data_IF_320464042432
#
_entry.id   IF_320464042432
#
_cell.length_a   1.000
_cell.length_b   1.000
_cell.length_c   1.000
_cell.angle_alpha   90.00
_cell.angle_beta   90.00
_cell.angle_gamma   90.00
#
_symmetry.space_group_name_H-M   'P 1'
#
loop_
_entity.id
_entity.type
_entity.pdbx_description
1 polymer ?
#
# COMPACT_ATOMS: atom_id res chain seq x y z
N UNK A 1 -4.30 -22.33 -3.95
CA UNK A 1 -5.12 -21.21 -4.25
C UNK A 1 -4.99 -19.94 -5.25
N UNK A 2 -6.24 -19.25 -6.20
CA UNK A 2 -6.25 -18.48 -7.37
C UNK A 2 -5.52 -17.24 -6.20
N UNK A 3 -4.85 -16.44 -6.78
CA UNK A 3 -4.25 -15.33 -6.23
C UNK A 3 -5.39 -13.93 -5.99
N UNK A 4 -6.39 -14.09 -6.79
CA UNK A 4 -7.69 -13.32 -5.99
C UNK A 4 -8.23 -13.69 -5.14
N UNK A 5 -8.24 -15.19 -4.50
CA UNK A 5 -8.57 -15.48 -3.32
C UNK A 5 -7.99 -15.20 -2.09
N UNK A 6 -6.55 -14.59 -1.89
CA UNK A 6 -5.86 -14.15 -1.12
C UNK A 6 -5.89 -12.43 -1.52
N UNK A 7 -6.31 -12.04 -2.06
CA UNK A 7 -6.90 -10.29 -2.20
C UNK A 7 -8.04 -10.82 -1.36
N UNK A 8 -8.99 -11.37 -1.65
CA UNK A 8 -10.27 -11.59 -1.19
C UNK A 8 -9.97 -11.97 0.24
N UNK A 9 -9.28 -13.19 0.56
CA UNK A 9 -9.08 -12.78 1.79
C UNK A 9 -8.40 -11.71 2.88
N UNK A 10 -7.86 -10.97 2.19
CA UNK A 10 -6.99 -9.55 2.60
C UNK A 10 -8.38 -8.66 3.10
N UNK A 11 -9.39 -8.88 2.38
CA UNK A 11 -10.61 -7.89 2.71
C UNK A 11 -11.45 -8.35 3.60
N UNK A 12 -11.47 -9.70 3.52
CA UNK A 12 -12.59 -10.32 4.87
C UNK A 12 -11.38 -10.28 6.07
N UNK A 13 -9.90 -10.14 6.12
CA UNK A 13 -9.62 -9.57 7.67
C UNK A 13 -9.73 -8.59 7.51
N UNK A 14 -9.99 -7.51 6.87
CA UNK A 14 -9.96 -6.10 7.08
C UNK A 14 -11.77 -5.87 7.83
N UNK A 15 -12.16 -6.68 7.10
CA UNK A 15 -13.78 -6.59 7.76
C UNK A 15 -13.78 -7.30 9.74
N UNK A 16 -13.23 -8.28 9.61
CA UNK A 16 -12.80 -8.74 10.72
C UNK A 16 -12.33 -7.79 11.71
N UNK A 17 -11.53 -6.88 11.37
CA UNK A 17 -10.86 -6.33 12.43
C UNK A 17 -11.38 -4.81 12.55
N UNK A 18 -12.58 -4.27 11.47
CA UNK A 18 -13.52 -3.21 11.58
C UNK A 18 -14.48 -4.34 12.32
N UNK A 19 -14.92 -5.20 12.35
CA UNK A 19 -15.85 -6.14 13.49
C UNK A 19 -15.29 -5.89 15.11
N UNK A 20 -14.15 -6.00 14.87
CA UNK A 20 -13.32 -6.10 16.37
C UNK A 20 -13.42 -4.40 17.01
N UNK A 21 -12.56 -3.98 16.09
CA UNK A 21 -13.34 -1.84 16.54
C UNK A 21 -14.89 -1.50 16.73
N UNK A 22 -15.95 -2.61 16.27
CA UNK A 22 -17.15 -2.09 16.49
C UNK A 22 -17.35 -2.86 17.62
N UNK A 23 -17.18 -4.34 18.48
CA UNK A 23 -17.47 -4.67 19.07
C UNK A 23 -17.11 -3.78 20.50
N UNK A 24 -15.54 -3.24 20.49
CA UNK A 24 -15.08 -2.37 21.09
C UNK A 24 -15.68 -1.11 21.67
N UNK A 25 -16.49 -0.48 20.04
CA UNK A 25 -16.71 0.70 20.43
C UNK A 25 -18.18 0.38 20.60
N UNK A 26 -19.16 -1.13 20.96
CA UNK A 26 -20.82 -1.09 21.52
C UNK A 26 -20.62 -1.09 22.78
N UNK A 27 -19.43 -1.03 23.26
CA UNK A 27 -19.47 -1.23 24.85
C UNK A 27 -19.58 -0.27 25.47
N UNK A 28 -19.60 0.71 24.46
CA UNK A 28 -19.89 1.91 25.10
C UNK A 28 -21.71 2.89 25.17
N UNK A 29 -22.35 2.25 24.73
CA UNK A 29 -23.21 2.18 24.48
C UNK A 29 -24.07 3.11 23.57
N UNK A 30 -22.95 3.59 22.78
CA UNK A 30 -23.74 4.72 22.12
C UNK A 30 -24.20 4.41 20.57
N UNK A 31 -25.08 5.56 19.80
CA UNK A 31 -25.69 5.20 18.51
C UNK A 31 -24.76 4.86 17.70
N UNK A 32 -25.00 3.79 17.14
CA UNK A 32 -24.13 2.94 15.90
C UNK A 32 -23.57 4.43 14.61
N UNK A 33 -24.62 5.65 14.98
CA UNK A 33 -23.92 6.70 13.68
C UNK A 33 -22.59 7.19 14.31
N UNK A 34 -21.92 6.85 15.66
CA UNK A 34 -21.11 7.60 15.98
C UNK A 34 -19.61 6.54 15.30
N UNK A 35 -20.63 5.37 15.02
CA UNK A 35 -19.10 4.56 14.40
C UNK A 35 -18.74 4.59 12.81
N UNK A 36 -20.16 5.12 12.38
CA UNK A 36 -19.75 5.40 10.97
C UNK A 36 -18.59 6.44 9.96
N UNK A 37 -18.30 6.90 10.85
CA UNK A 37 -16.50 7.60 10.91
C UNK A 37 -15.69 6.94 11.04
N UNK A 38 -15.95 5.79 11.71
CA UNK A 38 -14.63 5.01 11.47
C UNK A 38 -14.50 3.55 10.60
N UNK A 39 -15.89 3.95 10.35
CA UNK A 39 -15.81 2.96 8.59
C UNK A 39 -15.48 3.47 7.13
N UNK A 40 -16.16 4.78 7.14
CA UNK A 40 -15.50 5.75 5.82
C UNK A 40 -14.18 5.87 5.97
N UNK A 41 -13.50 6.06 7.34
CA UNK A 41 -11.69 6.15 7.60
C UNK A 41 -11.11 5.07 7.26
N UNK A 42 -11.49 3.78 7.69
CA UNK A 42 -10.63 2.60 7.31
C UNK A 42 -11.24 1.98 6.41
N UNK A 43 -11.94 2.24 5.19
CA UNK A 43 -11.75 1.48 4.28
C UNK A 43 -11.60 2.45 2.88
N UNK A 44 -10.96 3.61 3.06
CA UNK A 44 -10.04 4.38 2.07
C UNK A 44 -9.03 3.68 1.70
N UNK A 45 -8.64 4.45 -0.07
CA UNK A 45 -7.78 3.44 -0.57
C UNK A 45 -6.28 3.66 -0.70
N UNK A 46 -6.12 4.78 0.20
CA UNK A 46 -4.51 5.28 0.57
C UNK A 46 -3.59 4.37 0.99
N UNK A 47 -4.16 3.35 1.13
CA UNK A 47 -3.26 2.28 1.66
C UNK A 47 -3.40 0.80 0.59
N UNK A 48 -3.69 0.82 -0.96
CA UNK A 48 -4.28 0.47 -1.46
C UNK A 48 -2.91 -0.92 -1.96
N UNK A 49 -1.99 -0.76 -1.43
CA UNK A 49 -0.84 -1.38 -1.48
C UNK A 49 -0.96 -2.67 -0.68
N UNK A 50 -1.21 -2.49 0.44
CA UNK A 50 -1.60 -3.36 1.47
C UNK A 50 -2.97 -4.37 0.93
N UNK A 51 -3.86 -3.44 0.96
CA UNK A 51 -5.63 -3.87 0.28
C UNK A 51 -5.44 -5.15 -0.57
N UNK A 52 -4.76 -4.75 -2.01
CA UNK A 52 -4.93 -5.22 -3.20
C UNK A 52 -3.90 -5.80 -3.50
N UNK A 53 -2.31 -6.08 -3.16
CA UNK A 53 -1.38 -6.82 -3.02
C UNK A 53 -1.66 -8.08 -2.11
N UNK A 54 -1.44 -9.30 -2.66
CA UNK A 54 -1.81 -10.49 -1.62
C UNK A 54 -0.60 -10.42 -0.49
N UNK A 55 0.73 -10.38 -0.93
CA UNK A 55 1.72 -10.76 0.05
C UNK A 55 1.58 -9.36 1.22
N UNK A 56 1.53 -8.00 0.46
CA UNK A 56 1.56 -7.04 1.37
C UNK A 56 0.48 -7.27 2.53
N UNK A 57 -0.96 -7.93 2.27
CA UNK A 57 -1.80 -7.96 2.79
C UNK A 57 -1.69 -8.85 3.93
N UNK A 58 -1.33 -9.55 3.21
CA UNK A 58 -0.67 -11.41 4.41
C UNK A 58 0.31 -11.04 5.38
N UNK A 59 1.04 -9.83 4.97
CA UNK A 59 1.74 -9.69 6.15
C UNK A 59 1.64 -9.00 7.15
N UNK A 60 0.86 -7.34 6.73
CA UNK A 60 0.75 -6.31 7.69
C UNK A 60 -0.84 -6.55 8.12
N UNK A 61 -1.96 -7.05 7.46
CA UNK A 61 -3.39 -6.96 7.61
C UNK A 61 -3.43 -8.26 8.54
N UNK A 62 -2.74 -9.81 8.50
CA UNK A 62 -3.09 -10.30 9.09
C UNK A 62 -2.24 -10.55 10.25
N UNK A 63 -0.66 -9.85 10.65
CA UNK A 63 -0.26 -9.58 11.68
C UNK A 63 -1.36 -8.54 13.05
N UNK A 64 -1.73 -7.77 12.04
CA UNK A 64 -2.62 -6.95 12.84
C UNK A 64 -3.87 -7.61 13.52
N UNK A 65 -4.25 -8.42 12.77
CA UNK A 65 -5.45 -9.18 13.06
C UNK A 65 -4.99 -9.96 14.51
N UNK A 66 -4.02 -10.67 14.08
CA UNK A 66 -3.36 -11.55 14.99
C UNK A 66 -2.89 -10.83 16.23
N UNK A 67 -2.93 -9.66 16.60
CA UNK A 67 -2.46 -8.90 17.21
C UNK A 67 -3.77 -8.35 18.34
N UNK A 68 -4.88 -7.51 17.48
CA UNK A 68 -5.82 -7.23 17.95
C UNK A 68 -6.23 -8.28 18.44
N UNK A 69 -6.77 -9.88 18.17
CA UNK A 69 -7.48 -11.14 18.40
C UNK A 69 -5.97 -11.17 19.87
N UNK A 70 -5.10 -11.44 19.77
CA UNK A 70 -4.13 -11.64 21.16
C UNK A 70 -4.23 -10.68 22.45
N UNK A 71 -4.62 -9.05 22.00
CA UNK A 71 -4.60 -8.63 23.03
C UNK A 71 -6.18 -8.59 23.77
N UNK A 72 -7.11 -8.58 22.85
CA UNK A 72 -8.60 -9.17 23.37
C UNK A 72 -8.67 -10.30 24.44
N UNK A 73 -8.13 -11.44 23.29
CA UNK A 73 -8.23 -12.98 24.20
C UNK A 73 -7.44 -12.58 25.82
N UNK A 74 -6.00 -11.69 25.70
CA UNK A 74 -5.78 -11.33 26.77
C UNK A 74 -6.56 -11.13 28.46
N UNK A 75 -7.92 -10.10 27.98
CA UNK A 75 -8.39 -9.31 28.88
C UNK A 75 -9.50 -10.61 29.26
N UNK A 76 -9.49 -11.91 28.63
CA UNK A 76 -10.84 -12.94 28.68
C UNK A 76 -10.22 -14.40 29.77
N UNK A 77 -8.72 -13.85 29.43
CA UNK A 77 -8.13 -14.97 31.52
C UNK A 77 -8.07 -16.38 29.91
N UNK A 78 -8.05 -16.72 28.43
CA UNK A 78 -7.56 -17.33 27.77
C UNK A 78 -6.34 -17.85 27.05
N UNK A 79 -5.45 -17.76 28.09
CA UNK A 79 -3.73 -17.33 28.03
C UNK A 79 -3.22 -18.27 27.21
N UNK A 80 -3.65 -19.50 26.55
CA UNK A 80 -3.09 -20.54 25.60
C UNK A 80 -3.25 -19.54 24.34
N UNK A 81 -4.39 -19.28 24.11
CA UNK A 81 -4.63 -18.69 22.94
C UNK A 81 -4.51 -17.75 22.61
N UNK A 82 -4.20 -16.30 23.81
CA UNK A 82 -3.15 -15.21 24.02
C UNK A 82 -2.07 -15.41 23.20
N UNK A 83 -0.98 -16.50 23.61
CA UNK A 83 -0.12 -17.17 23.74
C UNK A 83 0.05 -17.49 22.34
N UNK A 84 -0.86 -18.00 21.55
CA UNK A 84 -0.85 -19.12 20.44
C UNK A 84 -0.64 -17.74 19.37
N UNK A 85 -1.84 -16.56 19.45
CA UNK A 85 -1.93 -15.76 18.35
C UNK A 85 -0.62 -14.58 18.61
N UNK A 86 0.01 -14.58 19.64
CA UNK A 86 1.25 -13.72 20.03
C UNK A 86 2.34 -14.36 19.22
N UNK A 87 2.35 -15.60 19.37
CA UNK A 87 3.75 -16.49 18.86
C UNK A 87 3.45 -16.29 16.92
N UNK A 88 2.28 -16.49 16.54
CA UNK A 88 1.68 -16.57 15.28
C UNK A 88 1.69 -14.93 14.47
N UNK A 89 1.87 -14.18 14.93
CA UNK A 89 2.29 -12.90 15.18
C UNK A 89 3.66 -12.64 14.62
N UNK A 90 4.27 -13.13 15.54
CA UNK A 90 5.74 -12.93 15.59
C UNK A 90 6.23 -13.54 13.99
N UNK A 91 5.55 -15.15 13.63
CA UNK A 91 6.33 -15.58 12.65
C UNK A 91 5.65 -15.39 11.51
N UNK A 92 4.59 -14.26 11.04
CA UNK A 92 3.75 -14.08 10.06
C UNK A 92 4.70 -12.82 9.81
N UNK A 93 5.14 -11.55 10.21
CA UNK A 93 6.01 -10.76 9.78
C UNK A 93 7.07 -9.37 10.95
N UNK A 94 7.71 -9.08 10.61
CA UNK A 94 8.89 -9.09 11.51
C UNK A 94 8.32 -7.34 12.72
N UNK A 95 6.84 -7.16 12.03
CA UNK A 95 6.36 -5.80 13.17
C UNK A 95 5.74 -6.76 14.13
N UNK A 96 5.13 -8.05 13.79
CA UNK A 96 4.88 -8.96 14.79
C UNK A 96 5.32 -9.12 16.47
N UNK A 97 6.58 -9.11 16.29
CA UNK A 97 7.54 -9.04 17.48
C UNK A 97 6.44 -8.01 18.22
N UNK A 98 6.10 -7.06 18.16
CA UNK A 98 5.83 -5.67 19.03
C UNK A 98 3.97 -6.20 19.18
N UNK A 99 3.47 -7.34 19.10
CA UNK A 99 2.61 -8.37 19.76
C UNK A 99 2.50 -8.63 21.45
N UNK A 100 4.55 -9.05 21.54
CA UNK A 100 4.64 -9.45 22.63
C UNK A 100 4.75 -8.18 24.07
N UNK A 101 5.13 -6.49 23.06
CA UNK A 101 4.98 -5.26 23.84
C UNK A 101 3.43 -4.98 24.05
N UNK A 102 2.49 -5.43 23.13
CA UNK A 102 1.16 -4.83 22.98
C UNK A 102 0.20 -5.87 23.99
N UNK A 103 0.34 -7.25 24.21
CA UNK A 103 -0.12 -8.38 25.11
C UNK A 103 0.58 -8.06 26.67
N UNK A 104 1.24 -7.57 26.62
CA UNK A 104 2.27 -7.58 27.69
C UNK A 104 1.59 -5.77 28.51
N UNK A 105 1.50 -5.14 27.56
CA UNK A 105 1.16 -3.72 28.20
C UNK A 105 -0.28 -4.29 28.69
N UNK A 106 -1.52 -4.99 28.09
CA UNK A 106 -2.62 -5.59 28.15
C UNK A 106 -2.33 -6.06 29.41
N UNK A 107 -1.49 -6.93 30.07
CA UNK A 107 -1.34 -7.38 31.19
C UNK A 107 -1.18 -6.20 32.55
N UNK A 108 -0.20 -5.45 32.06
CA UNK A 108 0.22 -4.74 32.91
C UNK A 108 -0.82 -3.61 33.20
N UNK A 109 -1.64 -2.90 32.47
CA UNK A 109 -2.80 -2.48 32.72
C UNK A 109 -4.21 -2.91 33.68
N UNK A 110 -3.81 -4.58 33.75
CA UNK A 110 -4.84 -5.42 34.55
C UNK A 110 -3.55 -5.50 35.86
N UNK A 111 -2.78 -5.58 35.98
CA UNK A 111 -1.66 -5.57 37.26
C UNK A 111 -1.52 -6.90 37.32
N UNK A 112 -1.46 -7.85 36.02
CA UNK A 112 -1.33 -9.12 36.40
C UNK A 112 0.06 -9.59 35.65
N UNK A 113 1.30 -9.30 36.53
CA UNK A 113 2.46 -9.73 36.27
C UNK A 113 3.16 -11.17 35.53
N UNK A 114 2.52 -12.17 36.55
CA UNK A 114 3.00 -13.68 36.02
C UNK A 114 2.81 -13.84 34.35
N UNK A 115 1.82 -13.38 34.14
CA UNK A 115 1.92 -13.96 32.49
C UNK A 115 2.57 -13.04 31.87
N UNK A 116 3.47 -11.53 32.42
CA UNK A 116 4.32 -11.06 31.41
C UNK A 116 6.17 -12.06 31.47
N UNK A 117 5.97 -12.57 32.24
CA UNK A 117 7.37 -13.28 32.16
C UNK A 117 7.16 -14.47 31.13
N UNK A 118 5.82 -14.76 31.31
CA UNK A 118 6.45 -16.18 30.04
C UNK A 118 6.07 -15.41 28.30
N UNK A 119 5.67 -13.97 28.26
CA UNK A 119 6.13 -13.09 27.20
C UNK A 119 7.73 -12.95 26.87
N UNK A 120 7.92 -12.58 28.23
CA UNK A 120 9.64 -12.70 28.10
C UNK A 120 10.03 -13.91 27.68
N UNK A 121 10.18 -15.10 28.17
CA UNK A 121 10.65 -16.18 27.44
C UNK A 121 9.98 -16.46 26.15
N UNK A 122 9.07 -15.75 26.28
CA UNK A 122 8.69 -16.30 24.39
C UNK A 122 9.44 -15.66 23.37
N UNK A 123 9.67 -14.27 23.88
CA UNK A 123 10.50 -13.52 23.09
C UNK A 123 12.25 -13.93 23.43
N UNK A 124 12.41 -14.05 24.32
CA UNK A 124 14.27 -14.83 24.30
C UNK A 124 13.92 -15.58 23.12
N UNK A 125 13.40 -16.74 23.49
CA UNK A 125 12.95 -18.24 22.41
C UNK A 125 13.06 -17.64 20.88
N UNK A 126 12.30 -16.56 20.61
CA UNK A 126 12.17 -16.07 19.18
C UNK A 126 13.66 -15.54 18.76
N UNK A 127 13.65 -14.59 19.47
CA UNK A 127 15.06 -14.23 19.21
C UNK A 127 16.56 -15.07 19.37
N UNK A 128 16.44 -16.48 20.10
CA UNK A 128 17.50 -17.16 19.87
C UNK A 128 17.11 -18.13 18.52
N UNK A 129 15.66 -18.35 18.32
CA UNK A 129 15.77 -19.36 16.89
C UNK A 129 15.43 -18.30 15.59
N UNK A 130 15.69 -16.93 15.62
CA UNK A 130 15.63 -15.80 14.70
C UNK A 130 17.18 -15.90 14.36
N UNK A 131 18.06 -15.63 15.60
CA UNK A 131 19.90 -15.70 15.50
C UNK A 131 20.46 -17.03 14.75
N UNK A 132 19.97 -18.38 14.96
CA UNK A 132 19.95 -19.80 14.47
C UNK A 132 19.80 -19.62 13.37
N UNK A 133 18.64 -18.87 12.67
CA UNK A 133 18.10 -19.53 11.39
C UNK A 133 18.57 -18.06 10.45
N UNK A 134 18.86 -16.91 11.00
CA UNK A 134 19.23 -15.61 10.16
C UNK A 134 20.47 -15.89 9.11
N UNK A 135 20.04 -16.36 8.18
CA UNK A 135 21.15 -16.07 6.89
C UNK A 135 21.48 -14.82 6.41
N UNK A 136 22.44 -13.81 6.51
CA UNK A 136 22.70 -12.83 6.32
C UNK A 136 22.48 -12.10 4.72
N UNK A 137 21.88 -13.30 4.06
CA UNK A 137 21.57 -13.00 2.50
C UNK A 137 20.30 -11.89 1.83
N UNK A 138 20.18 -10.82 2.33
CA UNK A 138 19.55 -9.94 2.26
C UNK A 138 20.35 -8.18 2.28
N UNK A 139 19.61 -7.19 1.69
CA UNK A 139 20.58 -6.27 1.94
C UNK A 139 20.38 -5.71 3.31
N UNK A 140 20.95 -5.64 4.40
CA UNK A 140 21.18 -5.28 5.69
C UNK A 140 20.35 -3.99 5.44
N UNK A 141 19.35 -4.06 6.70
CA UNK A 141 18.85 -2.53 6.62
C UNK A 141 19.32 -1.56 7.21
N UNK A 142 19.96 -0.72 6.72
CA UNK A 142 20.67 0.60 7.38
C UNK A 142 19.89 1.07 8.56
N UNK A 143 20.39 1.51 9.44
CA UNK A 143 19.72 2.31 10.33
C UNK A 143 19.87 3.44 9.74
N UNK A 144 18.92 4.05 10.10
CA UNK A 144 19.02 5.77 10.41
C UNK A 144 19.53 6.07 11.34
N UNK A 145 20.80 6.90 11.16
CA UNK A 145 21.32 8.31 12.28
C UNK A 145 20.69 9.75 12.55
N UNK A 146 19.89 9.82 11.39
CA UNK A 146 19.44 11.11 11.53
C UNK A 146 17.92 11.03 11.90
N UNK A 147 18.28 11.81 13.19
CA UNK A 147 17.43 11.82 14.10
C UNK A 147 15.69 12.48 13.23
N UNK A 148 15.99 13.82 12.63
CA UNK A 148 15.00 14.62 11.88
C UNK A 148 14.09 13.74 10.94
N UNK A 149 14.66 13.03 9.93
CA UNK A 149 14.07 11.90 9.38
C UNK A 149 13.51 10.88 10.16
N UNK A 150 13.48 10.11 11.17
CA UNK A 150 13.40 9.18 11.92
C UNK A 150 11.76 9.74 12.60
N UNK A 151 12.03 11.25 13.35
CA UNK A 151 10.88 12.07 13.69
C UNK A 151 9.73 12.06 12.44
N UNK A 152 10.34 13.26 11.45
CA UNK A 152 9.13 13.15 10.54
C UNK A 152 8.63 11.91 9.92
N UNK A 153 9.71 10.72 9.46
CA UNK A 153 9.02 9.17 9.66
C UNK A 153 8.00 9.00 10.20
N UNK A 154 8.00 9.07 11.53
CA UNK A 154 7.72 8.37 12.93
C UNK A 154 6.30 9.36 13.06
N UNK A 155 5.99 10.29 12.85
CA UNK A 155 5.34 11.33 13.22
C UNK A 155 4.11 11.32 11.84
N UNK A 156 4.86 11.41 10.57
CA UNK A 156 4.08 11.36 9.45
C UNK A 156 3.59 10.20 8.98
N UNK A 157 3.74 8.89 8.81
CA UNK A 157 3.48 7.82 9.08
C UNK A 157 2.23 7.62 10.38
N UNK A 158 2.77 8.10 11.64
CA UNK A 158 1.23 7.79 12.27
C UNK A 158 0.35 8.83 12.18
N UNK A 159 0.32 10.10 11.33
CA UNK A 159 -1.08 10.69 10.41
C UNK A 159 -0.96 10.57 9.47
N UNK A 160 -0.89 9.76 8.50
CA UNK A 160 -0.44 9.37 7.18
C UNK A 160 -1.89 9.50 6.79
N UNK A 161 -2.87 9.41 7.30
CA UNK A 161 -4.58 9.73 6.16
C UNK A 161 -3.99 11.48 6.20
N UNK A 162 -3.55 12.04 6.29
CA UNK A 162 -3.40 13.77 5.71
C UNK A 162 -2.25 13.72 4.73
N UNK A 163 -1.71 12.55 4.03
CA UNK A 163 -0.60 12.50 3.10
C UNK A 163 -0.90 12.89 2.15
N UNK A 164 -2.52 12.74 1.74
CA UNK A 164 -3.35 12.81 0.72
C UNK A 164 -3.26 14.32 0.41
N UNK A 165 -2.75 15.45 0.90
CA UNK A 165 -2.85 16.74 0.49
C UNK A 165 -1.57 17.19 0.23
N UNK A 166 -1.19 17.17 -1.63
CA UNK A 166 -0.03 17.28 -2.17
C UNK A 166 1.35 17.87 -1.29
N UNK A 167 1.40 19.85 -1.67
CA UNK A 167 2.92 20.45 -0.92
C UNK A 167 3.03 20.35 0.26
N UNK A 168 1.60 19.99 1.50
CA UNK A 168 1.45 20.38 2.87
C UNK A 168 1.04 19.20 3.42
N UNK A 169 0.99 17.85 2.81
CA UNK A 169 0.55 16.69 3.36
C UNK A 169 1.82 16.11 4.26
N UNK A 170 2.86 16.08 3.71
CA UNK A 170 3.23 15.24 4.97
C UNK A 170 3.82 16.55 5.98
N UNK A 171 3.21 17.75 6.60
CA UNK A 171 3.59 18.40 7.49
C UNK A 171 2.10 18.36 7.68
N UNK A 172 1.22 18.13 7.38
CA UNK A 172 -0.14 17.98 8.20
C UNK A 172 0.01 16.66 8.88
N UNK A 173 0.59 15.74 7.89
CA UNK A 173 0.67 13.95 8.79
C UNK A 173 1.49 14.16 9.71
N UNK A 174 2.58 14.91 9.77
CA UNK A 174 3.52 15.29 11.34
C UNK A 174 2.50 15.64 12.67
N UNK A 175 2.00 16.78 11.92
CA UNK A 175 0.74 17.58 12.98
C UNK A 175 -0.21 16.45 13.70
N UNK A 176 -0.94 16.07 12.43
CA UNK A 176 -1.60 14.57 12.93
C UNK A 176 -1.31 13.85 13.85
N UNK A 177 0.15 13.06 12.92
CA UNK A 177 0.82 12.23 14.44
C UNK A 177 1.36 12.67 15.38
N UNK A 178 1.80 13.68 15.59
CA UNK A 178 2.10 14.40 16.97
C UNK A 178 0.88 14.52 17.70
N UNK A 179 -0.21 14.93 17.07
CA UNK A 179 -1.63 15.12 18.29
C UNK A 179 -1.82 13.89 18.46
N UNK A 180 -1.91 13.10 17.72
CA UNK A 180 -2.43 11.56 18.29
C UNK A 180 -1.15 10.71 18.70
N UNK A 181 -0.54 10.38 19.09
CA UNK A 181 0.79 10.61 20.08
C UNK A 181 0.46 11.00 21.04
N UNK A 182 0.62 12.35 20.93
CA UNK A 182 0.24 12.78 22.50
C UNK A 182 -1.27 12.67 23.46
N UNK A 183 -2.14 12.37 22.43
CA UNK A 183 -3.31 12.13 23.00
C UNK A 183 -3.05 10.77 23.67
N UNK A 184 -2.46 9.65 22.58
CA UNK A 184 -2.28 8.45 23.28
C UNK A 184 -1.51 8.19 24.69
N UNK A 185 -0.39 9.30 24.35
CA UNK A 185 0.74 9.52 26.08
C UNK A 185 -0.32 9.88 26.87
N UNK A 186 -1.52 10.92 26.56
CA UNK A 186 -1.95 11.39 28.03
C UNK A 186 -2.84 10.31 28.36
N UNK A 187 -3.62 9.62 27.31
CA UNK A 187 -4.49 8.75 27.63
C UNK A 187 -3.90 7.63 28.66
N UNK A 188 -2.35 7.19 27.99
CA UNK A 188 -1.66 5.79 29.04
C UNK A 188 -1.81 6.83 30.17
N UNK A 189 -0.92 7.55 30.40
CA UNK A 189 -0.73 8.02 31.60
C UNK A 189 -2.25 8.47 32.71
N UNK A 190 -3.02 8.88 32.04
CA UNK A 190 -4.52 8.95 32.61
C UNK A 190 -4.40 7.83 33.62
N UNK A 191 -4.67 6.66 32.57
CA UNK A 191 -5.10 5.35 32.48
C UNK A 191 -4.60 5.00 33.50
N UNK A 192 -2.77 5.04 33.79
CA UNK A 192 -1.78 4.49 35.19
C UNK A 192 -1.96 4.91 35.88
N UNK A 193 -2.31 6.35 36.50
CA UNK A 193 -2.20 7.08 37.48
C UNK A 193 -4.27 7.11 38.31
N UNK A 194 -4.80 6.50 37.40
CA UNK A 194 -6.50 6.02 37.63
C UNK A 194 -6.55 5.06 39.04
N UNK A 195 -6.94 5.94 39.67
CA UNK A 195 -7.51 4.71 40.79
C UNK A 195 -8.55 3.63 40.81
N UNK A 196 -9.14 3.92 39.67
CA UNK A 196 -10.44 3.54 39.16
C UNK A 196 -9.84 2.04 38.52
N UNK A 197 -10.73 0.92 38.22
CA UNK A 197 -10.38 0.02 36.97
C UNK A 197 -10.70 0.13 35.23
N UNK A 198 -9.73 0.67 35.17
CA UNK A 198 -9.58 0.68 33.70
C UNK A 198 -10.40 -0.05 32.58
N UNK A 199 -11.40 0.53 32.11
CA UNK A 199 -12.49 -0.47 30.96
C UNK A 199 -11.66 -1.61 30.39
N UNK A 200 -12.55 -2.59 29.82
CA UNK A 200 -11.68 -2.90 29.07
C UNK A 200 -11.28 -2.83 27.61
N UNK A 201 -12.55 -1.95 27.37
CA UNK A 201 -12.34 -1.40 25.38
C UNK A 201 -11.14 -0.20 25.66
N UNK A 202 -10.84 0.20 26.88
CA UNK A 202 -9.42 0.97 26.96
C UNK A 202 -8.72 0.13 26.69
N UNK A 203 -8.05 -0.77 27.87
CA UNK A 203 -6.70 -1.32 27.69
C UNK A 203 -6.78 -1.79 26.29
N UNK A 204 -7.51 -2.98 25.70
CA UNK A 204 -7.46 -3.54 24.13
C UNK A 204 -6.86 -2.00 22.80
N UNK A 205 -7.76 -1.63 23.16
CA UNK A 205 -7.53 -0.12 22.28
C UNK A 205 -6.07 0.62 22.32
N UNK A 206 -5.81 0.97 23.40
CA UNK A 206 -4.79 1.24 24.04
C UNK A 206 -3.32 0.49 23.60
N UNK A 207 -3.49 -0.65 24.22
CA UNK A 207 -2.76 -1.98 23.83
C UNK A 207 -2.72 -2.54 22.48
N UNK A 208 -3.60 -2.07 21.34
CA UNK A 208 -3.20 -2.56 20.37
C UNK A 208 -2.85 -1.09 19.28
N UNK A 209 -2.80 0.28 20.13
CA UNK A 209 -2.62 1.22 19.66
C UNK A 209 -0.79 1.12 19.58
N UNK A 210 -0.48 0.68 21.07
CA UNK A 210 1.39 0.41 21.49
C UNK A 210 1.88 -0.57 20.48
N UNK A 211 1.67 -1.36 19.90
CA UNK A 211 1.56 -1.76 18.57
C UNK A 211 1.99 -1.75 18.02
N UNK A 212 0.99 -0.91 16.75
CA UNK A 212 1.25 0.39 15.85
C UNK A 212 2.12 0.98 15.80
N UNK A 213 2.36 1.88 17.15
CA UNK A 213 3.35 2.85 17.53
C UNK A 213 4.78 2.51 17.36
N UNK A 214 5.14 1.34 18.34
CA UNK A 214 6.52 0.34 17.95
C UNK A 214 7.20 -0.06 16.26
N UNK A 215 5.54 -0.37 15.69
CA UNK A 215 5.98 -0.98 14.55
C UNK A 215 5.88 0.04 13.70
N UNK A 216 5.55 1.26 13.65
CA UNK A 216 6.31 2.06 12.89
C UNK A 216 7.29 3.13 13.26
N UNK A 217 8.00 2.95 14.53
CA UNK A 217 9.05 3.26 15.19
C UNK A 217 9.86 2.92 14.24
N UNK A 218 10.34 1.24 14.71
CA UNK A 218 10.98 0.40 14.06
C UNK A 218 10.83 0.80 12.50
N UNK A 219 9.73 1.08 11.83
CA UNK A 219 10.20 1.51 10.07
C UNK A 219 10.74 2.89 10.61
N UNK A 220 10.27 3.75 10.83
CA UNK A 220 11.29 4.99 10.81
C UNK A 220 12.63 4.88 10.96
N UNK A 221 13.12 3.98 11.98
CA UNK A 221 14.31 3.32 12.37
C UNK A 221 15.14 3.24 11.22
N UNK A 222 14.04 1.89 10.64
CA UNK A 222 15.18 1.15 9.62
C UNK A 222 15.03 1.75 8.11
N UNK A 223 14.26 3.05 7.95
CA UNK A 223 13.64 3.46 6.15
C UNK A 223 13.94 4.41 6.21
N UNK A 224 14.52 5.50 6.98
CA UNK A 224 14.65 6.73 7.20
C UNK A 224 16.10 7.20 6.72
N UNK A 225 17.04 6.04 6.04
CA UNK A 225 18.59 6.54 6.12
C UNK A 225 18.62 7.18 4.89
N UNK A 226 17.89 7.37 3.82
CA UNK A 226 17.68 7.97 2.69
C UNK A 226 16.78 9.36 2.80
N UNK A 227 15.99 9.00 3.56
CA UNK A 227 15.26 10.71 3.77
C UNK A 227 14.06 10.17 4.53
N UNK A 228 12.91 10.95 4.27
CA UNK A 228 11.85 10.95 5.26
C UNK A 228 11.06 9.62 4.51
N UNK A 229 10.23 9.07 4.76
CA UNK A 229 9.42 7.43 4.41
C UNK A 229 7.67 7.66 4.76
N UNK A 230 7.24 8.05 3.75
CA UNK A 230 5.71 8.11 3.98
C UNK A 230 5.31 7.35 2.89
N UNK A 231 5.39 5.77 2.70
CA UNK A 231 5.21 5.00 1.59
C UNK A 231 3.87 4.58 2.15
N UNK A 232 2.93 4.09 0.88
CA UNK A 232 1.42 3.92 0.41
C UNK A 232 1.26 2.19 1.70
N UNK A 233 2.17 1.08 1.74
CA UNK A 233 2.05 0.12 2.52
C UNK A 233 2.16 0.24 4.08
N UNK A 234 2.56 1.70 4.48
CA UNK A 234 2.59 1.63 5.80
C UNK A 234 1.68 2.76 6.24
N UNK A 235 0.88 3.16 5.66
CA UNK A 235 -0.26 4.01 5.84
C UNK A 235 -1.82 3.18 6.58
N UNK A 236 -1.75 2.12 6.21
CA UNK A 236 -2.72 1.76 7.04
C UNK A 236 -3.08 1.99 8.59
N UNK A 237 -1.77 1.91 9.22
CA UNK A 237 -1.54 1.92 10.92
C UNK A 237 -2.04 3.44 11.24
N UNK A 238 -2.34 4.64 10.07
CA UNK A 238 -2.69 5.52 10.76
C UNK A 238 -4.29 6.11 10.86
N UNK A 239 -5.17 5.03 9.91
CA UNK A 239 -6.27 5.23 10.56
C UNK A 239 -6.48 4.58 11.21
N UNK A 240 -5.91 3.29 11.62
CA UNK A 240 -6.51 2.00 12.71
C UNK A 240 -5.70 3.11 14.24
N UNK A 241 -4.81 3.58 14.40
CA UNK A 241 -4.20 4.50 15.20
C UNK A 241 -5.35 5.59 15.66
N UNK A 242 -6.17 6.36 14.76
CA UNK A 242 -6.75 7.58 14.96
C UNK A 242 -8.18 6.87 15.36
N UNK A 243 -8.69 5.65 14.84
CA UNK A 243 -9.76 4.59 15.31
C UNK A 243 -9.80 4.73 16.80
N UNK A 244 -8.59 4.01 17.28
CA UNK A 244 -7.94 3.90 19.00
C UNK A 244 -8.54 5.05 19.33
N UNK A 245 -7.87 6.40 19.02
CA UNK A 245 -7.84 7.22 19.62
C UNK A 245 -9.47 8.31 19.95
N UNK A 246 -10.24 7.92 18.30
CA UNK A 246 -11.57 8.15 18.38
C UNK A 246 -12.45 7.53 19.30
N UNK A 247 -12.58 6.14 19.19
CA UNK A 247 -13.58 5.16 20.18
C UNK A 247 -13.38 5.75 21.59
N UNK A 248 -11.74 5.75 21.77
CA UNK A 248 -11.66 6.09 23.62
C UNK A 248 -11.72 7.30 23.90
N UNK A 249 -12.17 8.51 22.92
CA UNK A 249 -12.50 9.88 23.26
C UNK A 249 -13.81 10.39 22.77
N UNK A 250 -14.19 9.92 21.99
CA UNK A 250 -15.69 9.85 21.83
C UNK A 250 -16.71 10.20 22.99
N UNK A 251 -16.34 9.39 24.32
CA UNK A 251 -17.78 9.73 25.28
C UNK A 251 -17.60 10.95 25.70
N UNK A 252 -16.43 11.50 25.74
CA UNK A 252 -16.24 13.10 26.36
C UNK A 252 -16.70 13.94 25.22
N UNK A 253 -17.12 13.71 24.08
CA UNK A 253 -17.36 14.70 22.90
C UNK A 253 -18.83 15.01 22.83
N UNK A 254 -19.72 13.50 22.99
CA UNK A 254 -21.02 13.30 22.98
C UNK A 254 -22.02 14.29 23.29
N UNK A 255 -21.52 14.96 24.03
CA UNK A 255 -22.74 16.11 24.34
C UNK A 255 -23.45 17.15 23.62
N UNK A 256 -22.64 17.10 22.00
CA UNK A 256 -23.53 17.84 20.85
C UNK A 256 -23.69 16.74 19.95
N UNK A 257 -24.62 16.98 19.12
CA UNK A 257 -25.18 16.13 17.50
C UNK A 257 -25.01 16.74 17.04
N UNK A 258 -24.30 17.89 16.79
CA UNK A 258 -23.64 19.22 15.71
C UNK A 258 -22.04 17.78 15.58
N UNK A 259 -21.62 17.36 16.61
CA UNK A 259 -19.96 16.85 16.89
C UNK A 259 -20.26 15.55 15.53
N UNK A 260 -21.22 14.99 15.57
CA UNK A 260 -21.43 13.43 14.97
C UNK A 260 -21.58 14.13 13.17
N UNK A 261 -22.86 15.31 13.36
CA UNK A 261 -23.06 15.59 11.90
C UNK A 261 -21.54 16.17 11.18
N UNK A 262 -20.67 16.81 11.97
CA UNK A 262 -19.71 17.16 11.24
C UNK A 262 -18.31 16.39 11.04
N UNK A 263 -17.75 15.49 11.81
CA UNK A 263 -17.43 14.07 12.22
C UNK A 263 -17.80 13.40 10.88
N UNK A 264 -19.06 13.09 10.62
CA UNK A 264 -19.56 12.29 9.64
C UNK A 264 -19.54 12.94 8.11
N UNK A 265 -19.50 14.38 8.25
CA UNK A 265 -19.57 14.97 7.08
C UNK A 265 -17.94 14.79 6.38
N UNK A 266 -17.06 15.56 7.32
CA UNK A 266 -16.02 15.57 7.10
C UNK A 266 -15.69 13.68 6.67
N UNK A 267 -15.56 12.94 7.92
CA UNK A 267 -14.91 11.74 7.21
C UNK A 267 -15.88 11.08 5.60
N UNK A 268 -17.04 11.53 5.33
CA UNK A 268 -17.54 11.63 3.91
C UNK A 268 -16.75 12.29 2.83
N UNK A 269 -16.47 13.53 3.09
CA UNK A 269 -15.94 13.84 2.28
C UNK A 269 -14.17 13.90 1.88
N UNK A 270 -13.81 13.55 2.71
CA UNK A 270 -12.13 13.05 3.17
C UNK A 270 -11.95 11.25 2.23
N UNK A 271 -13.79 10.77 2.80
CA UNK A 271 -13.21 9.49 1.99
C UNK A 271 -13.19 9.39 0.73
N UNK A 272 -14.53 9.94 0.03
CA UNK A 272 -14.42 10.60 -1.38
C UNK A 272 -13.43 11.18 -2.17
N UNK A 273 -12.52 12.33 -1.42
CA UNK A 273 -11.42 13.10 -1.70
C UNK A 273 -10.26 11.89 -1.96
N UNK A 274 -10.35 10.91 -1.00
CA UNK A 274 -9.03 9.44 -1.06
C UNK A 274 -9.37 8.61 -2.26
N UNK A 275 -10.98 7.90 -2.44
CA UNK A 275 -11.24 7.53 -3.91
C UNK A 275 -10.93 8.41 -4.67
N UNK A 276 -11.63 9.83 -4.73
CA UNK A 276 -10.68 10.73 -6.30
C UNK A 276 -8.97 10.53 -6.34
N UNK A 277 -8.33 10.31 -5.23
CA UNK A 277 -7.37 10.71 -5.24
C UNK A 277 -6.44 9.27 -5.86
N UNK A 278 -6.99 8.75 -5.53
CA UNK A 278 -6.21 7.02 -5.55
C UNK A 278 -6.67 6.03 -6.40
N UNK A 279 -8.11 6.20 -6.91
CA UNK A 279 -8.49 5.68 -7.94
C UNK A 279 -7.52 5.47 -9.25
N UNK A 280 -6.87 6.47 -10.13
CA UNK A 280 -5.85 6.76 -10.90
C UNK A 280 -4.88 6.13 -10.74
N UNK A 281 -4.28 5.43 -9.47
CA UNK A 281 -3.04 5.33 -8.88
C UNK A 281 -3.37 3.44 -8.98
N UNK A 282 -4.52 3.32 -8.45
CA UNK A 282 -4.82 1.87 -8.21
C UNK A 282 -4.91 1.11 -9.95
N UNK A 283 -5.46 2.11 -10.85
CA UNK A 283 -6.24 1.71 -12.18
C UNK A 283 -4.80 1.45 -12.99
N UNK A 284 -4.20 3.04 -13.00
CA UNK A 284 -2.75 2.53 -13.35
C UNK A 284 -1.50 1.26 -12.87
N UNK A 285 -1.59 1.34 -11.88
CA UNK A 285 -1.02 0.23 -11.37
C UNK A 285 -1.49 -1.62 -11.39
N UNK A 286 -2.74 -1.77 -11.79
CA UNK A 286 -3.72 -2.87 -12.83
C UNK A 286 -2.83 -2.68 -13.93
N UNK A 287 -3.10 -1.86 -14.39
CA UNK A 287 -2.37 -1.55 -16.13
C UNK A 287 -1.28 -2.21 -16.24
N UNK A 288 -0.24 -1.73 -15.24
CA UNK A 288 1.30 -2.05 -15.10
C UNK A 288 1.19 -3.61 -14.83
N UNK A 289 0.94 -3.91 -13.94
CA UNK A 289 0.70 -5.25 -13.63
C UNK A 289 0.28 -6.11 -14.85
N UNK A 290 -0.37 -5.86 -15.83
CA UNK A 290 -1.29 -6.61 -16.63
C UNK A 290 -0.22 -6.34 -17.94
N UNK A 291 0.88 -5.47 -18.01
CA UNK A 291 1.54 -5.16 -19.64
C UNK A 291 2.94 -5.68 -18.45
N UNK A 292 3.37 -6.36 -17.44
CA UNK A 292 4.00 -7.15 -17.26
C UNK A 292 3.92 -8.28 -17.19
N UNK A 293 2.67 -8.53 -17.04
CA UNK A 293 1.98 -10.35 -17.28
C UNK A 293 2.76 -10.65 -19.04
N UNK A 294 2.42 -9.46 -19.71
CA UNK A 294 2.24 -10.11 -21.04
C UNK A 294 3.94 -10.05 -21.40
N UNK A 295 4.59 -8.60 -21.21
CA UNK A 295 5.91 -8.56 -21.20
C UNK A 295 6.89 -9.88 -20.72
N UNK A 296 6.18 -10.67 -19.74
CA UNK A 296 6.90 -11.29 -19.02
C UNK A 296 6.98 -12.62 -19.84
N UNK A 297 5.71 -13.03 -20.13
CA UNK A 297 5.19 -14.30 -20.82
C UNK A 297 6.01 -14.52 -22.15
N UNK A 298 6.10 -12.82 -22.62
CA UNK A 298 6.84 -13.05 -24.61
C UNK A 298 8.30 -13.28 -24.40
N UNK A 299 8.87 -12.48 -22.98
CA UNK A 299 10.39 -12.02 -23.36
C UNK A 299 11.07 -12.27 -21.87
N UNK A 300 10.49 -12.86 -20.68
CA UNK A 300 10.70 -12.67 -19.43
C UNK A 300 11.27 -11.40 -18.69
N UNK A 301 10.61 -10.33 -18.84
CA UNK A 301 10.88 -9.15 -18.91
C UNK A 301 10.01 -8.18 -18.14
N UNK A 302 9.76 -7.20 -17.22
CA UNK A 302 9.32 -6.47 -16.37
C UNK A 302 9.40 -5.36 -16.29
N UNK A 303 8.61 -4.10 -16.87
CA UNK A 303 8.98 -2.49 -16.92
C UNK A 303 8.82 -1.87 -15.87
N UNK A 304 8.22 -2.04 -14.91
CA UNK A 304 8.14 -1.04 -13.86
C UNK A 304 8.46 -2.02 -12.53
N UNK A 305 9.81 -2.96 -12.95
CA UNK A 305 10.31 -3.50 -12.35
C UNK A 305 12.02 -2.97 -12.00
N UNK A 306 12.71 -2.97 -10.89
CA UNK A 306 14.39 -2.98 -11.25
C UNK A 306 15.21 -4.14 -12.18
N UNK A 307 15.81 -3.85 -13.65
CA UNK A 307 15.81 -4.91 -14.19
C UNK A 307 17.14 -5.91 -13.37
N UNK A 308 17.25 -5.94 -12.42
CA UNK A 308 18.76 -6.96 -11.05
C UNK A 308 17.64 -7.45 -10.67
N UNK A 309 16.58 -6.97 -10.45
CA UNK A 309 15.42 -7.72 -9.76
C UNK A 309 14.57 -8.43 -10.53
N UNK A 310 14.40 -8.32 -12.15
CA UNK A 310 13.68 -9.29 -12.79
C UNK A 310 14.58 -10.40 -13.35
N UNK A 311 16.43 -10.04 -13.40
CA UNK A 311 17.03 -11.06 -13.57
C UNK A 311 16.89 -12.09 -12.31
N UNK A 312 17.27 -11.37 -11.04
CA UNK A 312 17.25 -12.45 -9.79
C UNK A 312 15.80 -13.27 -9.65
N UNK A 313 14.55 -12.83 -10.12
CA UNK A 313 13.61 -13.01 -10.51
C UNK A 313 13.45 -14.11 -11.22
N UNK A 314 13.78 -14.40 -12.35
CA UNK A 314 13.50 -15.14 -13.07
C UNK A 314 14.18 -16.39 -13.01
N UNK A 315 15.48 -16.81 -12.24
CA UNK A 315 16.19 -17.67 -11.60
C UNK A 315 15.11 -18.54 -11.05
N UNK A 316 14.24 -18.14 -10.58
CA UNK A 316 12.96 -18.53 -10.29
C UNK A 316 11.80 -19.46 -10.57
N UNK A 317 11.23 -17.78 -11.19
CA UNK A 317 10.47 -18.06 -11.64
C UNK A 317 10.01 -18.69 -13.54
N UNK A 318 10.98 -18.81 -14.06
CA UNK A 318 11.45 -19.79 -15.32
C UNK A 318 10.90 -21.29 -15.39
N UNK A 319 11.74 -21.34 -14.18
CA UNK A 319 11.53 -23.10 -13.84
C UNK A 319 10.33 -23.19 -13.40
N UNK A 320 10.10 -22.42 -12.09
CA UNK A 320 8.46 -22.13 -11.74
C UNK A 320 7.40 -22.88 -13.16
N UNK A 321 7.91 -21.64 -13.73
CA UNK A 321 6.64 -21.88 -14.89
C UNK A 321 6.84 -22.80 -15.94
N UNK A 322 7.88 -23.16 -16.48
CA UNK A 322 7.52 -24.41 -17.10
C UNK A 322 7.81 -26.01 -16.06
N UNK A 323 7.71 -25.63 -14.97
CA UNK A 323 6.91 -26.94 -14.26
C UNK A 323 5.38 -26.67 -14.11
N UNK A 324 4.71 -25.76 -14.61
CA UNK A 324 3.91 -25.29 -14.36
C UNK A 324 3.11 -25.26 -12.62
N UNK A 325 4.07 -24.95 -11.87
CA UNK A 325 3.71 -24.74 -10.91
C UNK A 325 3.36 -22.77 -10.59
N UNK A 326 3.76 -21.94 -11.68
CA UNK A 326 3.08 -20.81 -11.85
C UNK A 326 3.13 -20.79 -13.18
N UNK A 327 1.87 -19.45 -13.37
CA UNK A 327 1.23 -19.41 -14.42
C UNK A 327 1.03 -18.03 -14.57
N UNK A 328 1.10 -17.62 -16.09
CA UNK A 328 0.91 -15.89 -16.43
C UNK A 328 -0.84 -16.13 -16.94
N UNK A 329 -1.29 -15.31 -16.18
CA UNK A 329 -2.70 -14.48 -16.64
C UNK A 329 -2.76 -13.70 -18.55
N UNK A 330 -2.85 -14.90 -19.33
CA UNK A 330 -2.35 -14.43 -20.63
C UNK A 330 -4.07 -13.49 -21.09
N UNK A 331 -4.99 -14.09 -20.47
CA UNK A 331 -6.34 -13.76 -21.34
C UNK A 331 -6.19 -12.18 -22.05
N UNK A 332 -5.72 -11.04 -20.87
CA UNK A 332 -5.88 -9.68 -21.48
C UNK A 332 -5.57 -9.63 -22.99
N UNK A 333 -4.44 -10.15 -23.71
CA UNK A 333 -4.01 -9.18 -25.17
C UNK A 333 -4.10 -10.93 -26.03
N UNK A 334 -5.31 -11.21 -26.44
CA UNK A 334 -5.29 -12.68 -27.59
C UNK A 334 -4.17 -12.50 -28.49
N UNK A 335 -3.89 -13.72 -28.55
CA UNK A 335 -2.62 -13.60 -29.88
C UNK A 335 -3.02 -13.16 -31.20
N UNK A 336 -4.36 -12.93 -31.32
CA UNK A 336 -4.72 -12.62 -32.47
C UNK A 336 -4.88 -10.93 -32.99
N UNK A 337 -5.02 -10.21 -31.69
CA UNK A 337 -5.13 -8.80 -31.93
C UNK A 337 -3.72 -8.51 -32.81
N UNK A 338 -3.05 -8.49 -32.91
CA UNK A 338 -1.90 -8.26 -33.86
C UNK A 338 -1.34 -8.15 -35.05
N UNK A 339 -2.60 -8.93 -35.82
CA UNK A 339 -2.22 -9.62 -37.34
C UNK A 339 -3.28 -8.42 -38.25
N UNK A 340 -3.85 -8.02 -37.93
CA UNK A 340 -5.03 -7.15 -38.71
C UNK A 340 -4.62 -5.81 -39.23
N UNK A 341 -5.19 -5.28 -40.28
CA UNK A 341 -4.64 -4.25 -41.23
C UNK A 341 -5.44 -2.70 -40.05
N UNK A 342 -4.45 -2.37 -39.49
CA UNK A 342 -4.85 -1.55 -38.15
C UNK A 342 -4.65 -0.04 -38.97
N UNK A 343 -5.85 1.09 -38.68
CA UNK A 343 -6.32 2.36 -38.94
C UNK A 343 -4.51 3.04 -38.54
N UNK A 344 -4.04 3.67 -39.04
CA UNK A 344 -2.80 4.54 -38.68
C UNK A 344 -3.47 6.00 -38.22
N UNK A 345 -2.38 6.35 -37.04
CA UNK A 345 -3.30 7.59 -36.52
C UNK A 345 -2.00 8.22 -36.20
N UNK A 346 -2.29 9.78 -36.26
CA UNK A 346 -1.23 10.39 -35.74
C UNK A 346 -1.33 11.20 -34.41
N UNK A 347 -0.62 10.62 -33.27
CA UNK A 347 -0.56 10.67 -32.08
C UNK A 347 0.83 11.66 -31.87
N UNK A 348 0.09 12.87 -31.36
CA UNK A 348 0.80 14.05 -30.44
C UNK A 348 1.68 13.53 -29.48
N UNK A 349 2.88 12.43 -29.56
CA UNK A 349 3.87 12.49 -28.77
C UNK A 349 4.92 12.95 -28.38
N UNK A 350 5.61 13.56 -27.77
CA UNK A 350 6.38 14.85 -26.89
C UNK A 350 7.09 13.93 -26.25
N UNK A 351 9.01 13.79 -26.46
CA UNK A 351 9.49 13.69 -25.13
C UNK A 351 9.56 14.57 -24.05
N UNK A 352 9.15 13.73 -22.84
CA UNK A 352 9.44 14.54 -21.25
C UNK A 352 10.57 13.59 -20.74
N UNK A 353 12.11 13.80 -20.99
CA UNK A 353 13.32 13.34 -20.02
C UNK A 353 13.13 14.50 -19.02
N UNK A 354 12.49 14.10 -17.91
CA UNK A 354 12.81 14.39 -16.43
C UNK A 354 13.91 13.11 -15.99
N UNK A 355 14.88 13.40 -15.90
CA UNK A 355 15.85 12.76 -15.23
C UNK A 355 16.75 12.83 -14.19
N UNK A 356 15.65 11.99 -13.36
CA UNK A 356 16.00 12.05 -11.72
C UNK A 356 17.27 11.24 -11.52
N UNK A 357 18.03 10.55 -12.36
CA UNK A 357 18.70 9.37 -11.88
C UNK A 357 19.59 9.93 -13.29
N UNK A 358 21.05 10.14 -13.70
CA UNK A 358 21.73 9.98 -15.02
C UNK A 358 21.83 8.68 -15.23
N UNK A 359 21.76 7.49 -14.30
CA UNK A 359 21.64 5.98 -14.48
C UNK A 359 20.78 4.90 -14.81
N UNK A 360 19.41 5.46 -15.24
CA UNK A 360 17.97 4.82 -15.26
C UNK A 360 17.83 4.96 -16.72
N UNK A 361 17.83 3.78 -17.89
CA UNK A 361 17.96 4.32 -19.54
C UNK A 361 16.24 4.15 -18.89
N UNK A 362 15.45 4.88 -18.65
CA UNK A 362 14.37 4.84 -18.36
C UNK A 362 13.42 6.35 -19.22
N UNK A 363 12.42 6.02 -19.97
CA UNK A 363 12.16 6.95 -20.97
C UNK A 363 10.60 7.33 -20.76
N UNK A 364 10.16 8.66 -20.47
CA UNK A 364 8.57 8.81 -20.54
C UNK A 364 8.51 9.48 -21.69
N UNK A 365 7.38 9.56 -22.23
CA UNK A 365 6.78 10.03 -23.47
C UNK A 365 5.29 10.51 -23.22
N UNK A 366 5.14 11.83 -23.40
CA UNK A 366 4.05 12.02 -23.39
C UNK A 366 2.82 12.63 -24.04
N UNK A 367 1.54 11.88 -24.01
CA UNK A 367 0.37 12.40 -25.11
C UNK A 367 -0.30 13.52 -24.55
N UNK A 368 -0.32 14.26 -25.69
CA UNK A 368 -1.16 15.43 -25.51
C UNK A 368 -2.43 15.52 -25.56
N UNK A 369 -2.42 15.01 -26.80
CA UNK A 369 -4.31 14.57 -27.36
C UNK A 369 -4.89 13.10 -27.45
N UNK A 370 -5.26 11.97 -26.93
CA UNK A 370 -5.61 11.10 -26.88
C UNK A 370 -6.90 11.08 -27.54
N UNK A 371 -6.99 10.15 -29.14
CA UNK A 371 -8.10 9.92 -29.53
C UNK A 371 -9.43 9.19 -29.20
N UNK A 372 -9.50 9.28 -28.40
CA UNK A 372 -10.78 8.72 -27.75
C UNK A 372 -10.67 9.02 -26.43
N UNK A 373 -12.42 9.28 -25.55
CA UNK A 373 -12.22 9.18 -24.48
C UNK A 373 -11.97 8.10 -23.18
N UNK A 374 -10.57 8.90 -22.52
CA UNK A 374 -10.13 8.01 -21.36
C UNK A 374 -11.33 7.45 -20.53
N UNK A 375 -11.09 6.21 -20.00
CA UNK A 375 -12.65 5.27 -18.48
C UNK A 375 -11.75 4.85 -18.27
N UNK A 376 -12.11 4.90 -16.87
CA UNK A 376 -11.47 3.26 -15.72
C UNK A 376 -11.90 1.98 -16.00
N UNK A 377 -13.03 1.85 -17.52
CA UNK A 377 -13.42 0.56 -18.28
C UNK A 377 -12.13 0.11 -18.90
N UNK A 378 -11.82 0.74 -19.62
CA UNK A 378 -11.11 0.59 -20.69
C UNK A 378 -9.33 0.95 -20.35
N UNK A 379 -8.53 -0.04 -20.78
CA UNK A 379 -7.21 -0.10 -20.22
C UNK A 379 -6.14 0.25 -21.63
N UNK A 380 -5.46 1.47 -21.65
CA UNK A 380 -4.74 1.44 -23.44
C UNK A 380 -3.32 1.13 -22.91
N UNK A 381 -2.72 0.67 -24.26
CA UNK A 381 -1.58 0.54 -23.98
C UNK A 381 -0.45 0.70 -25.59
N UNK A 382 0.71 1.32 -24.93
CA UNK A 382 1.36 0.80 -26.36
C UNK A 382 2.31 0.16 -25.94
N UNK A 383 2.04 -1.11 -27.62
CA UNK A 383 2.90 -1.90 -28.19
C UNK A 383 4.20 -1.26 -28.71
N UNK A 384 5.40 -2.07 -28.71
CA UNK A 384 6.42 -2.25 -29.46
C UNK A 384 6.71 -3.56 -30.05
N UNK A 385 6.73 -3.46 -31.46
CA UNK A 385 7.08 -4.67 -32.34
C UNK A 385 8.32 -3.99 -33.04
N UNK A 386 9.22 -5.29 -32.20
CA UNK A 386 11.32 -4.79 -33.17
C UNK A 386 10.72 -5.11 -34.40
N UNK A 387 11.27 -4.25 -35.68
CA UNK A 387 11.55 -4.87 -36.87
C UNK A 387 12.11 -5.92 -37.00
N UNK A 388 13.27 -6.23 -36.55
CA UNK A 388 14.27 -7.31 -37.15
C UNK A 388 13.93 -8.23 -36.57
N UNK A 389 13.67 -8.44 -34.86
CA UNK A 389 13.40 -9.55 -33.63
C UNK A 389 12.24 -10.27 -34.08
N UNK A 390 11.38 -9.47 -33.92
CA UNK A 390 10.04 -9.44 -34.01
C UNK A 390 8.96 -9.27 -32.91
N UNK A 391 10.05 -9.16 -31.92
CA UNK A 391 10.06 -9.00 -30.64
C UNK A 391 8.62 -7.82 -29.93
N UNK A 392 7.54 -8.63 -29.11
CA UNK A 392 6.71 -7.67 -28.51
C UNK A 392 6.90 -6.78 -27.01
N UNK A 393 6.52 -5.70 -27.13
CA UNK A 393 6.73 -5.16 -25.34
C UNK A 393 5.57 -4.42 -25.58
N UNK A 394 4.72 -4.10 -24.06
CA UNK A 394 3.79 -3.78 -23.74
C UNK A 394 4.52 -2.60 -22.78
N UNK A 395 3.21 -0.82 -23.03
CA UNK A 395 4.06 -0.52 -21.86
C UNK A 395 2.30 0.53 -21.73
N UNK A 396 1.68 0.58 -20.57
CA UNK A 396 0.53 1.36 -20.22
C UNK A 396 0.49 1.94 -20.31
N UNK A 397 -0.62 2.92 -21.11
CA UNK A 397 -1.04 4.48 -21.08
C UNK A 397 -1.22 4.37 -19.79
N UNK A 398 -0.83 5.78 -19.01
CA UNK A 398 -1.08 6.27 -17.95
C UNK A 398 -1.56 7.65 -18.06
N UNK A 399 -3.42 7.24 -17.90
CA UNK A 399 -3.77 9.23 -18.38
C UNK A 399 -3.75 9.85 -17.15
N UNK A 400 -3.43 11.13 -17.41
CA UNK A 400 -3.26 12.32 -16.00
C UNK A 400 -5.23 12.18 -15.88
N UNK A 401 -5.37 12.39 -14.46
CA UNK A 401 -6.82 12.73 -13.70
C UNK A 401 -7.20 14.16 -14.03
N UNK A 402 -8.44 14.76 -14.36
CA UNK A 402 -8.94 15.95 -14.03
C UNK A 402 -8.73 16.75 -12.93
N UNK A 403 -9.33 17.80 -13.28
CA UNK A 403 -9.56 18.62 -11.97
C UNK A 403 -10.83 18.24 -11.43
N UNK A 404 -10.67 18.34 -9.95
CA UNK A 404 -12.15 18.27 -9.03
C UNK A 404 -13.17 18.67 -9.55
N UNK A 405 -13.47 19.78 -10.24
CA UNK A 405 -14.03 20.96 -10.35
C UNK A 405 -14.80 20.11 -11.77
N UNK A 406 -13.94 19.81 -12.73
CA UNK A 406 -14.03 19.61 -14.53
C UNK A 406 -14.51 17.85 -13.82
N UNK A 407 -14.25 17.00 -13.07
CA UNK A 407 -14.51 15.58 -13.06
C UNK A 407 -16.22 16.15 -12.53
N UNK A 408 -16.69 16.80 -11.70
CA UNK A 408 -18.08 16.76 -11.22
C UNK A 408 -18.70 17.60 -12.14
N UNK A 409 -18.15 18.51 -12.77
CA UNK A 409 -18.92 19.00 -14.16
C UNK A 409 -19.43 17.88 -15.05
N UNK A 410 -17.93 17.51 -15.43
CA UNK A 410 -18.50 16.62 -16.91
C UNK A 410 -18.65 15.14 -16.62
N UNK A 411 -18.62 14.58 -15.05
CA UNK A 411 -18.53 13.04 -15.38
C UNK A 411 -17.08 11.91 -15.38
N UNK A 412 -15.94 13.33 -16.26
CA UNK A 412 -14.82 12.82 -17.29
C UNK A 412 -13.89 12.70 -15.64
N UNK A 413 -13.40 11.52 -15.17
CA UNK A 413 -11.90 11.27 -14.44
C UNK A 413 -11.32 11.44 -14.81
N UNK A 414 -10.76 10.82 -16.03
CA UNK A 414 -9.45 10.69 -16.53
C UNK A 414 -9.38 12.15 -17.55
N UNK A 415 -8.48 12.84 -17.99
CA UNK A 415 -8.10 13.90 -18.99
C UNK A 415 -7.45 12.89 -20.68
N UNK A 416 -7.96 13.69 -21.70
CA UNK A 416 -7.71 12.75 -22.92
C UNK A 416 -5.86 13.31 -23.09
N UNK A 417 -5.07 13.13 -22.20
CA UNK A 417 -3.55 13.13 -22.46
C UNK A 417 -3.33 12.26 -21.33
N UNK A 418 -2.10 12.07 -21.05
CA UNK A 418 -1.54 11.06 -20.34
C UNK A 418 0.37 10.88 -21.06
N UNK A 419 0.68 9.42 -20.23
CA UNK A 419 2.22 9.48 -20.11
C UNK A 419 2.34 7.60 -20.86
N UNK A 420 3.40 7.84 -20.94
CA UNK A 420 3.68 5.98 -21.33
C UNK A 420 5.26 6.31 -21.16
N UNK A 421 5.80 4.60 -20.05
CA UNK A 421 7.26 4.66 -19.64
C UNK A 421 7.55 3.69 -20.32
N UNK A 422 9.20 3.68 -20.48
CA UNK A 422 9.55 2.97 -20.97
C UNK A 422 11.15 2.44 -20.59
N UNK A 423 11.42 1.45 -20.21
CA UNK A 423 12.88 0.66 -19.76
C UNK A 423 13.86 0.37 -20.96
N UNK A 424 14.17 0.68 -21.22
CA UNK A 424 15.10 0.31 -22.85
C UNK A 424 16.14 -0.56 -22.41
N UNK A 425 16.76 -0.59 -21.26
CA UNK A 425 17.72 -1.90 -20.29
C UNK A 425 17.19 -3.11 -20.53
N UNK A 426 15.58 -3.11 -20.23
CA UNK A 426 15.06 -4.14 -20.68
C UNK A 426 14.88 -4.74 -22.52
N UNK A 427 15.13 -3.85 -23.59
CA UNK A 427 14.72 -4.07 -24.65
C UNK A 427 15.64 -4.08 -25.03
N UNK A 428 16.08 -4.72 -26.42
CA UNK A 428 17.26 -5.24 -27.49
C UNK A 428 17.06 -3.63 -28.32
N UNK A 429 18.35 -3.11 -29.01
CA UNK A 429 18.24 -2.22 -29.40
C UNK A 429 17.64 -2.59 -30.43
N UNK A 430 17.30 -1.37 -31.43
CA UNK A 430 16.84 -1.28 -32.90
C UNK A 430 15.35 -0.53 -32.89
N UNK A 431 14.82 -0.24 -33.72
CA UNK A 431 13.89 -0.32 -34.50
C UNK A 431 12.17 -0.89 -34.36
N UNK A 432 11.20 0.07 -33.82
CA UNK A 432 10.18 -0.51 -33.22
C UNK A 432 9.31 0.08 -34.11
N UNK A 433 8.18 -0.38 -34.47
CA UNK A 433 7.29 -0.02 -34.85
C UNK A 433 6.06 -0.04 -33.74
N UNK A 434 5.25 0.92 -33.66
CA UNK A 434 4.44 1.30 -32.28
C UNK A 434 2.78 1.30 -32.79
N UNK A 435 2.38 0.51 -32.09
CA UNK A 435 0.66 0.44 -31.85
C UNK A 435 -0.17 0.92 -30.60
N UNK A 436 -1.17 1.40 -31.15
CA UNK A 436 -1.95 1.79 -29.84
C UNK A 436 -2.89 0.59 -29.27
N UNK A 437 -3.22 0.08 -28.52
CA UNK A 437 -3.84 -1.16 -28.38
C UNK A 437 -4.92 -0.71 -27.17
N UNK A 438 -6.40 -0.90 -27.31
CA UNK A 438 -7.84 -0.76 -26.35
C UNK A 438 -8.77 -1.39 -26.87
N UNK A 439 -9.98 -0.26 -26.92
CA UNK A 439 -11.37 -0.76 -27.55
C UNK A 439 -10.87 -1.03 -29.13
N UNK A 440 -10.31 -0.45 -29.47
CA UNK A 440 -9.79 -0.35 -30.96
C UNK A 440 -8.23 -0.20 -30.85
N UNK A 441 -7.54 -0.97 -31.71
CA UNK A 441 -6.23 -0.47 -31.98
C UNK A 441 -5.92 -0.07 -33.35
N UNK A 442 -5.02 0.81 -33.17
CA UNK A 442 -4.58 1.56 -34.26
C UNK A 442 -3.01 2.01 -34.70
N UNK A 443 -2.48 1.40 -35.26
CA UNK A 443 -0.84 1.66 -35.98
C UNK A 443 -0.38 3.32 -35.40
N UNK A 444 0.29 3.73 -34.42
CA UNK A 444 0.65 4.78 -34.52
C UNK A 444 1.91 5.41 -35.48
N UNK A 445 1.58 6.49 -36.34
CA UNK A 445 2.94 6.63 -37.21
C UNK A 445 3.93 7.35 -37.06
N UNK A 446 4.20 7.05 -35.70
CA UNK A 446 6.14 7.16 -35.77
C UNK A 446 6.50 5.48 -35.50
N UNK A 447 7.85 5.80 -35.23
CA UNK A 447 9.24 4.66 -34.90
C UNK A 447 9.65 4.88 -33.89
N UNK A 448 10.03 4.06 -32.48
CA UNK A 448 11.29 4.12 -31.99
C UNK A 448 12.23 3.91 -32.50
N UNK A 449 13.25 4.63 -31.88
CA UNK A 449 14.43 3.86 -32.09
C UNK A 449 15.34 4.42 -30.79
N UNK A 450 15.62 2.80 -30.70
CA UNK A 450 16.79 2.35 -29.16
C UNK A 450 17.88 1.70 -29.37
N UNK A 451 18.56 2.95 -28.97
CA UNK A 451 20.28 2.63 -28.81
C UNK A 451 20.90 2.56 -27.44
N UNK A 452 21.65 1.46 -27.46
CA UNK A 452 22.13 1.80 -25.42
C UNK A 452 23.24 1.58 -25.59
N UNK A 453 24.01 2.00 -27.08
CA UNK A 453 25.22 2.59 -27.28
C UNK A 453 25.68 4.52 -26.89
N UNK A 454 24.01 4.43 -27.43
CA UNK A 454 24.15 6.03 -27.04
C UNK A 454 22.73 6.79 -25.69
N UNK A 455 22.70 5.67 -25.57
CA UNK A 455 21.78 5.51 -24.02
C UNK A 455 20.47 6.66 -24.32
N UNK A 456 19.59 6.39 -25.87
CA UNK A 456 19.06 7.01 -26.26
C UNK A 456 17.43 6.62 -26.88
N UNK A 457 16.27 6.77 -26.63
CA UNK A 457 15.38 6.41 -27.12
C UNK A 457 14.24 7.56 -27.78
N UNK A 458 14.69 7.75 -29.34
CA UNK A 458 14.04 8.30 -30.15
C UNK A 458 13.11 7.74 -31.12
N UNK A 459 11.68 8.76 -31.07
CA UNK A 459 10.69 8.66 -32.00
C UNK A 459 11.10 9.28 -32.72
N UNK A 460 10.92 8.93 -34.29
CA UNK A 460 10.91 9.01 -35.29
C UNK A 460 9.70 8.94 -36.32
#
# INVERSE_FOLDING_TARGET
>A
MPIDGLIYFNILQLLVIQYLFYLEFKKLKLNILFFLPVILLNFQPQYFEVSTWAGGGLSHITTSLLIFLAVKLSITRKYFLTYLFTVLSTLTFGSGLFAISSVGLSYFFQKKYKPILILVLLLIIYLIIYKINYSPSGRMAEFSTNFYNIFVTFFGLMGGVFSIFDKNGIFLSVGAGIFAFSAFVFLLFKSFFSSSSIRSERIILLSYFSYMAAAIFLIAFVRSSSGPVIVGRFLMFSPFLLTCIYIIMIPYFINSKWIVVTLLLFSLCFSALTYYRYTQVVFDRKNSALANSFNWSNNHVMFNMDPRFVVLSNEFLIPAYQMGIWKVNEMYFPKDTFDTQLKAINLKISNYTQHHLPKDNYFIFQIDAFPSKPSLNNAWFVLFKNKSSGKKFISPVKFYKNGILKFLKTGNYLAPSGLFELQTQQMAPGTFEMFLLGDQNFKINKTLEISLAKNSAIMK
#
